data_IF_321526257944
#
_entry.id   IF_321526257944
#
_cell.length_a   1.000
_cell.length_b   1.000
_cell.length_c   1.000
_cell.angle_alpha   90.00
_cell.angle_beta   90.00
_cell.angle_gamma   90.00
#
_symmetry.space_group_name_H-M   'P 1'
#
loop_
_entity.id
_entity.type
_entity.pdbx_description
1 polymer ?
#
# COMPACT_ATOMS: atom_id res chain seq x y z
N UNK A 1 9.69 -20.14 9.89
CA UNK A 1 8.03 -20.52 9.97
C UNK A 1 7.21 -20.98 8.37
N UNK A 2 6.19 -21.62 8.82
CA UNK A 2 5.30 -21.66 7.55
C UNK A 2 4.68 -20.14 7.32
N UNK A 3 5.07 -19.97 6.04
CA UNK A 3 4.03 -18.35 5.45
C UNK A 3 2.66 -18.53 6.00
N UNK A 4 2.16 -19.87 5.51
CA UNK A 4 0.50 -20.12 5.16
C UNK A 4 0.37 -20.31 6.64
N UNK A 5 0.87 -20.53 7.76
CA UNK A 5 0.24 -19.86 9.31
C UNK A 5 0.39 -19.25 9.50
N UNK A 6 0.88 -17.60 9.36
CA UNK A 6 1.29 -16.93 9.66
C UNK A 6 -0.33 -16.18 9.62
N UNK A 7 -0.84 -15.37 10.86
CA UNK A 7 -2.03 -14.98 10.80
C UNK A 7 -2.09 -13.55 10.26
N UNK A 8 -2.57 -13.56 9.33
CA UNK A 8 -2.24 -11.72 8.80
C UNK A 8 -3.31 -11.09 8.70
N UNK A 9 -3.28 -9.87 8.99
CA UNK A 9 -3.84 -9.13 8.55
C UNK A 9 -3.76 -7.97 7.70
N UNK A 10 -5.13 -7.95 6.33
CA UNK A 10 -4.63 -6.62 5.47
C UNK A 10 -5.52 -5.37 5.32
N UNK A 11 -4.99 -4.60 5.39
CA UNK A 11 -5.42 -3.56 5.50
C UNK A 11 -4.92 -2.48 3.93
N UNK A 12 -6.64 -2.26 3.52
CA UNK A 12 -6.57 -1.44 1.90
C UNK A 12 -7.83 -0.88 1.82
N UNK A 13 -7.90 0.16 0.62
CA UNK A 13 -8.96 0.94 -0.06
C UNK A 13 -9.00 0.29 -1.24
N UNK A 14 -8.46 1.40 -1.96
CA UNK A 14 -8.81 0.98 -3.56
C UNK A 14 -8.48 -0.18 -4.10
N UNK A 15 -9.06 -0.40 -5.60
CA UNK A 15 -8.68 -1.82 -6.40
C UNK A 15 -7.20 -1.60 -6.03
N UNK A 16 -6.18 -0.74 -6.25
CA UNK A 16 -4.60 -1.42 -6.60
C UNK A 16 -4.22 -2.31 -5.06
N UNK A 17 -5.26 -2.50 -4.45
CA UNK A 17 -4.84 -3.20 -3.25
C UNK A 17 -4.98 -4.25 -3.52
N UNK A 18 -6.58 -4.92 -4.24
CA UNK A 18 -7.72 -5.92 -4.33
C UNK A 18 -6.56 -7.88 -4.91
N UNK A 19 -5.63 -7.09 -5.81
CA UNK A 19 -4.88 -8.02 -6.58
C UNK A 19 -4.11 -8.61 -5.65
N UNK A 20 -3.12 -8.00 -4.84
CA UNK A 20 -2.57 -8.53 -3.88
C UNK A 20 -3.59 -9.15 -2.51
N UNK A 21 -4.59 -8.99 -2.23
CA UNK A 21 -5.68 -9.62 -1.68
C UNK A 21 -5.60 -11.08 -1.79
N UNK A 22 -6.22 -10.66 -3.41
CA UNK A 22 -6.84 -12.19 -3.88
C UNK A 22 -5.30 -13.42 -4.11
N UNK A 23 -4.19 -12.24 -4.73
CA UNK A 23 -3.25 -13.58 -4.15
C UNK A 23 -2.60 -14.42 -3.26
N UNK A 24 -2.84 -13.54 -1.96
CA UNK A 24 -2.24 -14.04 -0.70
C UNK A 24 -3.45 -15.06 -0.63
N UNK A 25 -4.96 -15.03 -0.73
CA UNK A 25 -6.10 -16.35 -0.11
C UNK A 25 -5.68 -17.38 -1.54
N UNK A 26 -5.54 -16.95 -2.41
CA UNK A 26 -5.33 -18.63 -3.67
C UNK A 26 -4.21 -18.98 -3.53
N UNK A 27 -2.99 -18.24 -2.46
CA UNK A 27 -2.05 -18.90 -2.35
C UNK A 27 -1.70 -19.64 -1.12
N UNK A 28 -2.99 -19.63 -0.21
CA UNK A 28 -3.22 -20.29 0.62
C UNK A 28 -2.77 -19.64 2.01
N UNK A 29 -2.46 -18.41 1.82
CA UNK A 29 -1.78 -17.85 3.08
C UNK A 29 -3.05 -17.06 4.13
N UNK A 30 -3.03 -17.15 5.40
CA UNK A 30 -3.93 -17.32 6.46
C UNK A 30 -4.33 -15.49 6.29
N UNK A 31 -5.73 -14.97 5.80
CA UNK A 31 -5.68 -14.21 6.22
C UNK A 31 -6.78 -13.80 6.78
N UNK A 32 -6.85 -13.13 8.44
CA UNK A 32 -7.73 -14.08 9.05
C UNK A 32 -8.45 -12.44 9.14
N UNK A 33 -8.04 -11.19 9.25
CA UNK A 33 -8.90 -10.19 8.67
C UNK A 33 -9.03 -9.05 7.41
N UNK A 34 -9.32 -8.20 6.83
CA UNK A 34 -9.58 -6.69 6.09
C UNK A 34 -10.08 -5.58 6.49
N UNK A 35 -9.27 -4.93 6.80
CA UNK A 35 -9.33 -3.70 7.42
C UNK A 35 -9.24 -2.89 6.23
N UNK A 36 -10.61 -2.21 6.09
CA UNK A 36 -10.67 -1.01 5.23
C UNK A 36 -12.01 0.09 5.57
N UNK A 37 -11.78 1.30 4.70
CA UNK A 37 -12.71 2.63 5.16
C UNK A 37 -14.58 1.98 5.27
N UNK A 38 -15.14 2.61 6.06
CA UNK A 38 -16.94 2.64 6.34
C UNK A 38 -17.10 3.15 5.20
N UNK A 39 -17.93 2.49 4.50
CA UNK A 39 -18.90 2.68 3.73
C UNK A 39 -19.47 4.37 3.75
N UNK A 40 -19.30 4.77 2.70
CA UNK A 40 -20.17 6.03 2.89
C UNK A 40 -20.64 6.35 1.21
N UNK A 41 -21.79 7.35 1.84
CA UNK A 41 -22.90 7.84 0.71
C UNK A 41 -21.66 8.42 -0.39
N UNK A 42 -22.37 8.15 -1.35
CA UNK A 42 -21.77 8.67 -2.89
C UNK A 42 -22.42 8.96 -4.05
N UNK A 43 -21.39 9.96 -4.69
CA UNK A 43 -22.49 9.78 -6.02
C UNK A 43 -23.89 10.61 -6.01
N UNK A 44 -24.64 11.31 -7.04
CA UNK A 44 -26.78 11.73 -7.47
C UNK A 44 -27.00 10.66 -7.17
N UNK A 45 -27.94 10.81 -5.79
CA UNK A 45 -28.79 9.75 -5.24
C UNK A 45 -27.83 9.10 -3.90
N UNK A 46 -26.88 9.22 -3.57
CA UNK A 46 -26.36 8.95 -2.05
C UNK A 46 -26.28 7.27 -1.85
N UNK A 47 -25.94 6.45 -3.32
CA UNK A 47 -26.09 5.42 -2.85
C UNK A 47 -24.46 4.96 -1.75
N UNK A 48 -24.67 3.86 -1.49
CA UNK A 48 -23.71 3.36 -0.29
C UNK A 48 -22.11 2.90 -1.51
N UNK A 49 -21.23 3.28 -1.27
CA UNK A 49 -19.85 3.10 -2.30
C UNK A 49 -19.05 2.14 -0.76
N UNK A 50 -19.10 1.54 -1.32
CA UNK A 50 -18.48 0.26 -0.33
C UNK A 50 -16.90 0.04 -1.34
N UNK A 51 -15.67 0.25 -0.38
CA UNK A 51 -14.40 -0.33 -0.98
C UNK A 51 -14.27 -1.24 -1.95
N UNK A 52 -13.37 -1.22 -2.86
CA UNK A 52 -13.17 -2.39 -3.87
C UNK A 52 -12.40 -3.56 -2.84
N UNK A 53 -11.70 -3.36 -1.95
CA UNK A 53 -11.06 -4.27 -0.72
C UNK A 53 -12.28 -4.79 -0.08
N UNK A 54 -12.95 -4.45 0.03
CA UNK A 54 -14.43 -4.89 0.78
C UNK A 54 -15.20 -5.52 -0.01
N UNK A 55 -15.40 -5.46 -1.16
CA UNK A 55 -15.86 -6.16 -2.13
C UNK A 55 -15.24 -7.26 -2.35
N UNK A 56 -14.29 -7.44 -2.47
CA UNK A 56 -13.03 -8.86 -2.85
C UNK A 56 -12.95 -9.61 -1.54
N UNK A 57 -13.23 -8.60 -0.11
CA UNK A 57 -12.70 -9.52 0.76
C UNK A 57 -14.13 -10.21 1.33
N UNK A 58 -14.94 -9.47 1.11
CA UNK A 58 -16.64 -10.32 1.03
C UNK A 58 -16.88 -12.04 -0.22
N UNK A 59 -16.00 -11.45 -1.43
CA UNK A 59 -16.13 -12.69 -2.19
C UNK A 59 -15.14 -13.96 -1.88
N UNK A 60 -14.47 -13.02 -0.90
CA UNK A 60 -13.27 -14.50 -0.77
C UNK A 60 -13.88 -14.95 0.81
N UNK A 61 -14.81 -14.54 1.27
CA UNK A 61 -15.46 -14.84 2.17
C UNK A 61 -14.71 -14.73 3.80
N UNK A 62 -13.79 -13.73 3.96
CA UNK A 62 -12.90 -12.70 4.76
C UNK A 62 -13.74 -11.78 5.57
N UNK A 63 -13.20 -11.87 7.06
CA UNK A 63 -14.09 -10.91 8.22
C UNK A 63 -13.33 -9.59 7.49
N UNK A 64 -14.53 -8.61 7.53
CA UNK A 64 -14.41 -7.43 6.80
C UNK A 64 -14.36 -6.22 8.43
N UNK A 65 -13.60 -5.32 8.86
CA UNK A 65 -13.38 -4.42 9.88
C UNK A 65 -13.47 -3.32 9.33
N UNK A 66 -14.71 -2.32 9.90
CA UNK A 66 -14.25 -0.89 8.62
C UNK A 66 -14.50 0.06 9.97
N UNK A 67 -13.07 0.49 10.92
CA UNK A 67 -13.40 1.25 11.72
C UNK A 67 -13.28 2.52 11.64
N UNK A 68 -14.18 3.79 12.09
CA UNK A 68 -14.21 4.96 11.69
C UNK A 68 -12.85 5.72 12.68
N UNK A 69 -12.72 5.06 13.42
CA UNK A 69 -11.82 5.52 14.29
C UNK A 69 -10.78 4.14 14.58
N UNK A 70 -9.21 4.45 14.11
CA UNK A 70 -8.24 3.15 14.19
C UNK A 70 -7.76 3.48 15.83
N UNK A 71 -7.81 4.61 16.17
CA UNK A 71 -7.49 4.05 17.88
C UNK A 71 -8.87 4.35 18.94
N UNK A 72 -9.92 3.80 18.30
CA UNK A 72 -11.06 3.14 19.12
C UNK A 72 -10.91 2.30 19.77
N UNK A 73 -11.21 1.97 21.31
CA UNK A 73 -11.03 0.45 22.05
C UNK A 73 -11.34 -0.46 21.70
N UNK A 74 -12.54 -0.38 20.75
CA UNK A 74 -12.88 -1.81 20.09
C UNK A 74 -12.74 -1.70 19.06
N UNK A 75 -12.09 -1.09 18.53
CA UNK A 75 -11.10 -1.39 16.90
C UNK A 75 -9.99 -2.37 17.46
N UNK A 76 -9.51 -2.03 18.85
CA UNK A 76 -7.96 -2.26 19.31
C UNK A 76 -8.26 -3.55 20.21
N UNK A 77 -9.26 -3.69 20.93
CA UNK A 77 -9.56 -5.04 21.27
C UNK A 77 -9.66 -6.02 20.03
N UNK A 78 -10.41 -5.61 19.25
CA UNK A 78 -10.71 -6.36 17.85
C UNK A 78 -9.21 -7.00 17.71
N UNK A 79 -8.66 -6.56 17.00
CA UNK A 79 -7.49 -6.41 16.40
C UNK A 79 -6.61 -7.28 17.08
N UNK A 80 -6.37 -6.91 18.65
CA UNK A 80 -5.77 -7.82 19.72
C UNK A 80 -6.25 -9.36 19.40
N UNK A 81 -7.65 -9.27 19.56
CA UNK A 81 -8.41 -10.96 19.49
C UNK A 81 -8.00 -11.57 18.43
N UNK A 82 -7.59 -10.63 17.43
CA UNK A 82 -7.30 -11.37 15.64
C UNK A 82 -5.97 -12.14 16.56
N UNK A 83 -5.09 -11.92 17.20
CA UNK A 83 -3.56 -11.88 17.50
C UNK A 83 -2.45 -12.30 16.32
N UNK A 84 -2.37 -11.20 15.59
CA UNK A 84 -2.08 -10.68 14.15
C UNK A 84 -0.23 -11.34 14.13
N UNK A 85 0.08 -12.07 13.25
CA UNK A 85 1.50 -11.90 13.08
C UNK A 85 2.31 -11.51 12.28
N UNK A 86 1.34 -10.70 11.20
CA UNK A 86 1.96 -10.05 10.23
C UNK A 86 0.82 -8.62 9.56
N UNK A 87 0.87 -7.75 9.48
CA UNK A 87 0.27 -6.60 9.16
C UNK A 87 0.82 -6.38 7.82
N UNK A 88 -0.26 -6.32 6.47
CA UNK A 88 0.27 -6.22 5.16
C UNK A 88 -0.75 -4.52 5.09
N UNK A 89 -0.40 -3.39 4.63
CA UNK A 89 -0.89 -2.39 4.61
C UNK A 89 -1.16 -1.85 2.60
N UNK A 90 -1.62 -1.46 1.84
CA UNK A 90 -1.81 -1.11 0.86
C UNK A 90 -2.92 0.03 0.43
N UNK A 91 -2.00 1.06 0.19
CA UNK A 91 -3.10 2.17 -0.10
C UNK A 91 -4.26 2.03 0.72
N UNK A 92 -3.44 2.72 2.33
CA UNK A 92 -4.47 2.79 3.17
C UNK A 92 -4.51 3.76 3.74
N UNK A 93 -4.95 4.48 4.96
CA UNK A 93 -4.99 5.38 5.79
C UNK A 93 -3.98 5.35 6.27
N UNK A 94 -3.19 6.79 6.92
CA UNK A 94 -2.09 6.35 8.05
C UNK A 94 -2.53 5.67 9.29
N UNK A 95 -1.74 4.78 10.11
CA UNK A 95 -2.09 3.87 10.67
C UNK A 95 -1.22 4.59 12.45
N UNK A 96 -2.47 4.60 13.07
CA UNK A 96 -1.44 4.62 14.82
C UNK A 96 -0.56 3.53 14.79
N UNK A 97 -0.01 3.75 16.20
CA UNK A 97 1.32 3.31 16.15
C UNK A 97 0.55 2.18 16.79
N UNK A 98 0.12 2.06 17.81
CA UNK A 98 -0.96 0.56 18.24
C UNK A 98 -1.46 0.07 17.77
N UNK A 99 -1.58 -0.02 16.25
CA UNK A 99 -2.13 -0.69 15.64
C UNK A 99 -1.18 -1.42 14.63
N UNK A 100 -0.17 -0.75 13.75
CA UNK A 100 0.74 -0.77 13.28
C UNK A 100 2.15 -1.66 13.72
N UNK A 101 2.07 -1.38 15.11
CA UNK A 101 3.25 -2.12 15.91
C UNK A 101 2.29 -2.77 16.97
N UNK A 102 1.15 -3.76 16.67
CA UNK A 102 0.78 -4.94 17.07
C UNK A 102 1.16 -6.53 16.64
N UNK A 103 1.30 -6.34 15.38
CA UNK A 103 1.72 -7.98 14.78
C UNK A 103 3.00 -7.71 15.11
N UNK A 104 3.83 -9.40 15.82
CA UNK A 104 4.22 -9.51 16.05
C UNK A 104 6.22 -9.51 15.24
N UNK A 105 5.69 -9.65 13.70
CA UNK A 105 6.73 -9.56 12.89
C UNK A 105 6.59 -8.36 11.93
N UNK A 106 5.73 -7.41 12.58
CA UNK A 106 5.66 -5.83 12.46
C UNK A 106 4.43 -6.04 11.31
N UNK A 107 4.26 -4.78 11.06
CA UNK A 107 3.51 -3.94 9.83
C UNK A 107 4.38 -3.54 8.52
N UNK A 108 4.09 -4.18 7.23
CA UNK A 108 5.18 -3.58 5.86
C UNK A 108 3.87 -2.80 4.88
N UNK A 109 4.60 -2.14 4.51
CA UNK A 109 3.59 -1.38 3.13
C UNK A 109 4.41 -1.95 2.26
N UNK A 110 2.87 -1.91 0.99
CA UNK A 110 3.42 -1.67 -0.85
C UNK A 110 3.57 -0.55 -1.33
N UNK A 111 4.75 0.29 -1.28
CA UNK A 111 4.28 1.29 -1.86
C UNK A 111 4.92 1.48 -3.32
N UNK A 112 4.01 2.36 -4.21
CA UNK A 112 4.66 2.33 -5.71
C UNK A 112 5.36 3.32 -6.04
N UNK A 113 6.77 3.09 -5.35
CA UNK A 113 7.76 4.02 -5.98
C UNK A 113 8.89 3.50 -5.64
N UNK A 114 10.64 3.32 -6.01
CA UNK A 114 11.94 2.96 -5.57
C UNK A 114 11.93 4.10 -4.56
N UNK A 115 11.81 3.59 -3.67
CA UNK A 115 12.19 4.19 -2.03
C UNK A 115 13.23 4.98 -1.96
N UNK A 116 14.13 5.87 -1.45
CA UNK A 116 13.18 6.93 -0.82
C UNK A 116 12.83 7.84 -1.50
N UNK A 117 12.92 7.61 -3.06
CA UNK A 117 12.43 8.71 -3.87
C UNK A 117 10.63 8.54 -3.76
N UNK A 118 9.98 9.40 -4.35
CA UNK A 118 8.39 9.60 -4.22
C UNK A 118 7.86 9.03 -3.61
N UNK A 119 8.23 9.71 -1.57
CA UNK A 119 7.34 9.45 -0.30
C UNK A 119 6.19 10.16 -0.73
N UNK A 120 5.06 9.82 -0.57
CA UNK A 120 3.92 10.20 -0.51
C UNK A 120 2.79 9.88 -0.99
N UNK A 121 1.84 10.74 -0.90
CA UNK A 121 0.28 10.04 -1.42
C UNK A 121 0.08 9.97 -3.22
N UNK A 122 0.94 10.17 -3.76
CA UNK A 122 0.56 10.31 -5.35
C UNK A 122 2.29 10.29 -6.20
N UNK A 123 2.31 8.45 -5.86
CA UNK A 123 4.00 8.06 -6.36
C UNK A 123 4.23 8.02 -7.93
N UNK A 124 3.22 7.31 -8.31
CA UNK A 124 3.13 7.08 -9.56
C UNK A 124 2.47 7.94 -10.77
N UNK A 125 1.88 9.02 -10.09
CA UNK A 125 1.54 9.96 -10.86
C UNK A 125 3.02 11.56 -11.26
N UNK A 126 3.42 11.33 -10.11
CA UNK A 126 4.81 12.29 -9.68
C UNK A 126 5.81 11.48 -10.58
N UNK A 127 6.12 10.36 -10.97
CA UNK A 127 7.24 9.43 -11.33
C UNK A 127 6.71 9.86 -12.89
N UNK A 128 5.43 10.25 -13.20
CA UNK A 128 5.71 10.13 -14.85
C UNK A 128 4.86 11.65 -14.84
N UNK A 129 4.89 12.30 -14.28
CA UNK A 129 5.04 13.84 -14.26
C UNK A 129 6.47 14.43 -14.50
N UNK A 130 7.15 14.10 -13.66
CA UNK A 130 8.42 14.60 -13.78
C UNK A 130 9.49 13.88 -15.07
N UNK A 131 8.67 12.75 -15.90
CA UNK A 131 9.27 12.50 -16.98
C UNK A 131 10.13 10.97 -16.49
N UNK A 132 10.17 10.32 -15.57
CA UNK A 132 11.01 9.57 -15.05
C UNK A 132 11.25 8.35 -15.95
N UNK A 133 12.15 7.99 -16.39
CA UNK A 133 12.57 6.67 -17.49
C UNK A 133 12.06 5.08 -16.54
N UNK A 134 11.92 5.16 -15.46
CA UNK A 134 11.98 4.10 -14.13
C UNK A 134 11.41 4.57 -13.25
N UNK A 135 10.60 3.18 -12.75
CA UNK A 135 10.11 3.52 -11.38
C UNK A 135 9.51 2.55 -10.60
N UNK A 136 9.04 1.60 -9.41
CA UNK A 136 9.06 0.43 -9.27
C UNK A 136 8.17 0.76 -8.01
N UNK A 137 8.18 -0.71 -6.92
CA UNK A 137 7.23 -0.65 -5.98
C UNK A 137 8.36 -1.29 -4.76
N UNK A 138 7.85 -0.90 -3.90
CA UNK A 138 8.95 -1.09 -2.31
C UNK A 138 7.95 -1.89 -1.55
N UNK A 139 8.01 -3.01 -0.68
CA UNK A 139 7.78 -3.19 0.61
C UNK A 139 8.90 -2.74 1.61
N UNK A 140 8.41 -1.90 2.54
CA UNK A 140 9.23 -1.42 3.63
C UNK A 140 8.71 -1.39 5.22
N UNK A 141 9.20 -2.31 5.94
CA UNK A 141 8.53 -1.59 7.69
C UNK A 141 7.58 -0.41 7.84
N UNK A 142 6.66 -0.43 8.91
CA UNK A 142 6.06 0.65 9.34
C UNK A 142 7.37 1.08 10.51
N UNK A 143 7.17 2.40 10.23
CA UNK A 143 7.85 3.27 11.59
C UNK A 143 6.88 4.41 11.62
N UNK A 144 7.62 5.43 13.09
CA UNK A 144 6.36 6.58 13.18
C UNK A 144 6.62 7.74 12.23
N UNK A 145 7.72 7.63 11.05
CA UNK A 145 7.73 8.72 10.16
C UNK A 145 6.82 8.09 8.65
N UNK A 146 6.31 8.52 8.02
CA UNK A 146 5.65 8.08 6.59
C UNK A 146 7.06 8.12 5.53
N UNK A 147 6.69 6.60 4.88
CA UNK A 147 7.14 6.01 4.24
C UNK A 147 8.85 6.10 4.32
N UNK A 148 9.49 6.30 5.51
CA UNK A 148 10.68 6.23 6.30
C UNK A 148 10.90 5.13 7.00
N UNK A 149 10.48 3.90 6.48
CA UNK A 149 10.61 2.78 6.98
C UNK A 149 11.18 1.70 6.59
N UNK A 150 12.14 0.84 7.33
CA UNK A 150 13.72 0.16 6.80
C UNK A 150 12.96 -0.54 5.36
N UNK A 151 13.33 -0.91 4.41
CA UNK A 151 12.88 -1.34 3.26
C UNK A 151 13.15 -3.04 3.60
N UNK A 152 12.46 -3.61 2.68
CA UNK A 152 12.24 -4.69 2.73
C UNK A 152 13.19 -5.60 1.20
N UNK A 153 12.03 -4.68 0.05
CA UNK A 153 12.52 -5.59 -1.06
C UNK A 153 12.18 -4.12 -2.04
N UNK A 154 12.60 -4.41 -3.15
CA UNK A 154 12.46 -3.57 -4.27
C UNK A 154 12.32 -4.16 -5.59
N UNK A 155 11.32 -3.65 -6.71
CA UNK A 155 11.39 -4.32 -8.12
C UNK A 155 11.56 -3.23 -8.84
N UNK A 156 12.25 -2.72 -9.94
CA UNK A 156 12.38 -1.76 -10.81
C UNK A 156 11.25 -1.86 -12.08
N UNK A 157 11.09 -0.87 -12.36
CA UNK A 157 9.69 -1.06 -13.75
C UNK A 157 10.29 -0.05 -14.63
N UNK A 158 10.21 0.06 -15.61
CA UNK A 158 10.46 1.00 -16.96
C UNK A 158 9.13 1.48 -17.38
N UNK A 159 9.35 2.58 -17.50
CA UNK A 159 8.38 3.58 -17.74
C UNK A 159 8.84 3.72 -19.45
N UNK A 160 8.11 3.66 -20.01
CA UNK A 160 8.00 3.45 -21.66
C UNK A 160 7.68 4.67 -22.06
N UNK A 161 7.96 4.82 -23.57
CA UNK A 161 7.44 6.54 -24.10
C UNK A 161 6.37 6.88 -24.15
N UNK A 162 5.22 5.10 -24.60
CA UNK A 162 4.09 5.45 -24.57
C UNK A 162 2.96 5.52 -23.51
N UNK A 163 3.93 4.87 -22.09
CA UNK A 163 3.16 4.75 -20.65
C UNK A 163 2.35 6.16 -20.64
N UNK A 164 1.38 5.88 -19.76
CA UNK A 164 0.67 6.60 -18.93
C UNK A 164 0.56 6.59 -17.57
N UNK A 165 0.01 7.38 -16.67
CA UNK A 165 -0.43 7.04 -14.66
C UNK A 165 -1.35 5.72 -15.26
N UNK A 166 -2.49 5.49 -16.04
CA UNK A 166 -2.92 4.61 -15.63
C UNK A 166 -2.24 2.94 -16.02
N UNK A 167 -1.66 2.88 -17.72
CA UNK A 167 -0.57 2.01 -18.08
C UNK A 167 0.77 1.72 -16.56
N UNK A 168 0.82 2.55 -15.92
CA UNK A 168 1.67 2.37 -15.24
C UNK A 168 0.94 1.74 -14.32
N UNK A 169 0.11 2.31 -13.28
CA UNK A 169 -0.75 1.72 -12.27
C UNK A 169 -1.05 0.15 -12.36
N UNK A 170 -1.07 0.06 -13.44
CA UNK A 170 -2.00 -1.47 -13.98
C UNK A 170 -0.36 -2.30 -13.75
N UNK A 171 1.00 -1.72 -14.37
CA UNK A 171 1.67 -2.55 -14.23
C UNK A 171 2.53 -2.67 -13.14
N UNK A 172 2.48 -1.68 -11.95
CA UNK A 172 3.13 -1.37 -10.36
C UNK A 172 1.80 -2.33 -9.76
N UNK A 173 0.78 -2.35 -9.95
CA UNK A 173 -0.06 -3.27 -9.11
C UNK A 173 0.20 -4.90 -9.50
N UNK A 174 0.22 -5.09 -10.59
CA UNK A 174 0.83 -6.36 -10.86
C UNK A 174 1.91 -6.86 -10.54
N UNK A 175 2.88 -5.83 -10.41
CA UNK A 175 4.67 -6.29 -9.92
C UNK A 175 4.40 -6.44 -8.44
N UNK A 176 3.57 -5.02 -7.43
CA UNK A 176 3.44 -5.21 -6.62
C UNK A 176 2.63 -6.60 -5.99
N UNK A 177 1.79 -7.05 -6.48
CA UNK A 177 1.38 -8.01 -6.19
C UNK A 177 2.12 -9.32 -5.80
N UNK A 178 3.19 -9.55 -6.66
CA UNK A 178 4.16 -10.33 -7.00
C UNK A 178 4.98 -10.07 -5.27
N UNK A 179 5.39 -9.28 -5.42
CA UNK A 179 6.64 -8.39 -4.44
C UNK A 179 5.77 -8.57 -2.79
N UNK A 180 4.34 -8.59 -2.55
CA UNK A 180 3.77 -8.59 -1.65
C UNK A 180 3.79 -10.65 -1.22
N UNK A 181 3.26 -11.13 -1.96
CA UNK A 181 3.77 -12.76 -1.46
C UNK A 181 5.27 -13.03 -1.22
N UNK A 182 6.15 -12.12 -2.04
CA UNK A 182 7.64 -13.12 -2.00
C UNK A 182 7.90 -12.45 -0.72
N UNK A 183 7.27 -11.51 -0.07
CA UNK A 183 7.78 -10.18 1.55
C UNK A 183 7.43 -11.17 2.36
N UNK A 184 5.83 -11.84 2.05
CA UNK A 184 5.34 -12.50 3.19
C UNK A 184 6.45 -13.97 3.09
N UNK A 185 6.85 -14.29 2.48
CA UNK A 185 7.52 -15.97 2.45
C UNK A 185 9.20 -15.15 3.04
N UNK A 186 9.51 -14.47 2.71
CA UNK A 186 11.16 -13.82 3.22
C UNK A 186 10.73 -14.10 4.58
N UNK A 187 10.33 -12.87 5.21
CA UNK A 187 9.91 -12.85 6.42
C UNK A 187 9.33 -13.89 7.23
N UNK A 188 8.54 -14.74 7.07
CA UNK A 188 8.30 -16.22 7.28
C UNK A 188 9.94 -16.83 7.57
N UNK A 189 10.51 -16.77 6.32
CA UNK A 189 11.65 -17.73 6.32
C UNK A 189 12.63 -17.15 7.45
N UNK A 190 12.30 -15.46 8.08
CA UNK A 190 13.54 -15.06 8.93
C UNK A 190 14.92 -14.14 7.68
N UNK A 191 14.47 -14.42 6.40
CA UNK A 191 15.89 -13.99 5.57
C UNK A 191 15.16 -12.91 5.02
N UNK A 192 15.33 -11.31 6.11
CA UNK A 192 14.77 -10.40 5.59
C UNK A 192 16.36 -9.72 6.21
N UNK A 193 17.18 -8.56 5.59
CA UNK A 193 18.21 -7.76 6.26
C UNK A 193 17.11 -6.15 6.13
N UNK A 194 16.42 -5.69 6.66
CA UNK A 194 15.56 -4.55 6.07
C UNK A 194 17.12 -3.23 6.11
N UNK A 195 16.64 -2.77 5.03
CA UNK A 195 17.88 -1.59 4.97
C UNK A 195 17.15 -0.37 5.35
N UNK A 196 17.45 0.22 6.05
CA UNK A 196 17.44 1.78 7.11
C UNK A 196 17.61 2.42 5.86
N UNK A 197 16.27 3.53 5.66
CA UNK A 197 16.53 4.86 4.58
C UNK A 197 17.18 6.23 5.10
N UNK A 198 18.23 5.58 6.23
CA UNK A 198 19.11 6.70 6.83
C UNK A 198 20.56 7.32 5.76
N UNK A 199 20.89 8.50 6.06
CA UNK A 199 22.33 9.33 5.44
C UNK A 199 21.89 9.47 4.03
N UNK A 200 20.57 9.63 3.96
CA UNK A 200 20.07 10.41 2.20
C UNK A 200 20.08 11.98 2.22
N UNK A 201 20.85 12.44 1.24
CA UNK A 201 20.78 13.89 1.06
C UNK A 201 19.00 14.54 0.61
N UNK A 202 18.27 14.98 1.78
CA UNK A 202 16.76 14.43 1.28
C UNK A 202 16.65 16.15 -0.04
N UNK A 203 17.62 16.71 -0.20
CA UNK A 203 17.84 17.67 -1.08
C UNK A 203 17.26 17.02 -2.62
N UNK A 204 17.80 16.15 -2.50
CA UNK A 204 17.94 15.54 -4.04
C UNK A 204 16.47 14.19 -4.20
N UNK A 205 16.38 14.59 -3.50
CA UNK A 205 14.30 13.61 -3.19
C UNK A 205 13.45 14.18 -3.97
N UNK A 206 12.53 13.43 -4.59
CA UNK A 206 11.52 13.72 -5.27
C UNK A 206 10.18 13.63 -4.17
N UNK A 207 9.74 14.46 -3.93
CA UNK A 207 8.44 14.07 -3.28
C UNK A 207 7.29 13.67 -4.10
N UNK A 208 6.17 12.90 -3.13
CA UNK A 208 5.06 12.91 -3.92
C UNK A 208 3.67 13.49 -3.00
N UNK A 209 3.70 14.09 -2.90
CA UNK A 209 2.44 14.88 -2.32
C UNK A 209 1.60 14.21 -3.23
N UNK A 210 0.34 14.95 -2.62
CA UNK A 210 -1.28 15.12 -3.11
C UNK A 210 -1.77 15.52 -4.25
N UNK A 211 -2.18 15.05 -5.03
CA UNK A 211 -2.64 16.07 -6.23
C UNK A 211 -4.08 16.82 -6.05
N UNK A 212 -4.30 17.60 -6.40
CA UNK A 212 -5.57 18.73 -6.09
C UNK A 212 -5.79 18.81 -7.50
N UNK A 213 -7.30 19.48 -7.35
CA UNK A 213 -7.57 20.00 -8.73
C UNK A 213 -7.57 20.73 -9.69
N UNK A 214 -6.69 21.39 -8.82
CA UNK A 214 -5.70 23.33 -8.87
C UNK A 214 -4.42 22.71 -9.47
N UNK A 215 -3.56 21.38 -8.83
CA UNK A 215 -2.60 21.10 -9.62
C UNK A 215 -2.42 20.63 -11.47
N UNK A 216 -3.90 20.14 -11.31
CA UNK A 216 -4.36 19.65 -13.17
C UNK A 216 -4.79 20.84 -13.65
N UNK A 217 -4.68 22.22 -13.33
CA UNK A 217 -4.68 23.35 -14.12
C UNK A 217 -3.47 23.41 -15.21
N UNK A 218 -3.93 23.18 -16.47
CA UNK A 218 -3.31 23.75 -18.03
C UNK A 218 -2.44 25.27 -17.79
N UNK A 219 -1.29 25.26 -17.68
CA UNK A 219 -0.83 26.27 -18.63
C UNK A 219 -0.13 26.34 -19.73
N UNK A 220 -1.40 26.67 -20.73
CA UNK A 220 -0.99 27.40 -22.29
C UNK A 220 0.02 27.86 -22.68
N UNK A 221 0.83 28.16 -21.97
CA UNK A 221 2.29 28.93 -22.30
C UNK A 221 3.23 27.99 -22.26
N UNK A 222 2.99 26.73 -21.72
CA UNK A 222 4.41 25.55 -21.61
C UNK A 222 4.14 24.70 -23.01
N UNK A 223 5.42 24.17 -23.22
CA UNK A 223 5.54 23.14 -24.49
C UNK A 223 4.69 21.68 -23.57
N UNK A 224 3.93 21.67 -25.22
CA UNK A 224 2.91 20.33 -25.16
C UNK A 224 3.13 19.36 -24.61
N UNK A 225 4.52 19.14 -24.25
CA UNK A 225 5.76 17.55 -23.41
C UNK A 225 5.41 17.50 -22.06
N UNK A 226 5.00 18.65 -21.52
CA UNK A 226 5.10 18.37 -19.80
C UNK A 226 3.45 18.36 -18.73
#
# INVERSE_FOLDING_TARGET
>A
MNPKELRIVFMGTPEFAVPSLRALVAGGYNVVAVVTTPDKPAGRGQKLHQSEVKLAALELGLPVLQPEKLKAPEFVEAMQALKPDLGIVIAFRMLPEVIWAMPRLGTFNLHASLLPQYRGAAPINWAVINGETETGVTTFLLNHEIDKGAIIAQVRVPILPKDNVGTMYDKLMHTGTALVTETVDRIAAGDVQPMEQTGIDESRLHPAPKIFKEDCRIDWSWEGRR
#
